data_IF_554716581481
#
_entry.id   IF_554716581481
#
_cell.length_a   1.000
_cell.length_b   1.000
_cell.length_c   1.000
_cell.angle_alpha   90.00
_cell.angle_beta   90.00
_cell.angle_gamma   90.00
#
_symmetry.space_group_name_H-M   'P 1'
#
loop_
_entity.id
_entity.type
_entity.pdbx_description
1 polymer ?
#
# COMPACT_ATOMS: atom_id res chain seq x y z
N UNK A 1 -14.46 14.93 -19.51
CA UNK A 1 -14.64 14.73 -18.18
C UNK A 1 -14.64 13.29 -18.28
N UNK A 2 -14.01 12.44 -17.59
CA UNK A 2 -13.29 11.23 -17.41
C UNK A 2 -14.59 11.03 -16.43
N UNK A 3 -15.66 9.59 -16.75
CA UNK A 3 -16.47 9.43 -16.09
C UNK A 3 -15.68 8.78 -14.45
N UNK A 4 -15.67 9.24 -13.31
CA UNK A 4 -15.32 8.96 -11.97
C UNK A 4 -16.43 7.76 -11.65
N UNK A 5 -16.65 6.40 -12.18
CA UNK A 5 -17.03 5.87 -11.31
C UNK A 5 -17.28 6.10 -9.38
N UNK A 6 -18.83 6.12 -9.24
CA UNK A 6 -19.02 6.49 -8.07
C UNK A 6 -18.35 6.08 -6.81
N UNK A 7 -17.36 4.80 -6.98
CA UNK A 7 -16.61 3.75 -6.15
C UNK A 7 -15.25 4.05 -6.88
N UNK A 8 -14.22 4.93 -6.68
CA UNK A 8 -12.55 4.31 -6.89
C UNK A 8 -11.82 4.25 -6.11
N UNK A 9 -10.76 3.71 -6.48
CA UNK A 9 -9.58 3.93 -5.62
C UNK A 9 -8.86 5.07 -5.72
N UNK A 10 -9.02 6.21 -4.53
CA UNK A 10 -8.46 7.34 -4.08
C UNK A 10 -7.04 7.38 -3.90
N UNK A 11 -6.79 6.26 -3.05
CA UNK A 11 -5.51 6.29 -2.74
C UNK A 11 -4.94 4.49 -2.13
N UNK A 12 -3.40 4.38 -2.97
CA UNK A 12 -2.84 3.09 -2.34
C UNK A 12 -1.86 3.46 -1.35
N UNK A 13 -1.78 2.85 0.03
CA UNK A 13 -0.83 2.47 0.71
C UNK A 13 -0.17 1.76 0.93
N UNK A 14 0.99 1.08 0.22
CA UNK A 14 2.04 0.08 -0.18
C UNK A 14 2.96 0.23 1.47
N UNK A 15 3.00 -0.88 1.91
CA UNK A 15 3.91 -1.06 3.03
C UNK A 15 5.16 -1.99 2.79
N UNK A 16 6.31 -2.08 2.17
CA UNK A 16 6.72 -2.87 1.85
C UNK A 16 7.66 -3.30 3.09
N UNK A 17 7.43 -4.08 3.67
CA UNK A 17 8.80 -5.06 4.53
C UNK A 17 9.78 -5.96 4.23
N UNK A 18 10.94 -5.42 3.89
CA UNK A 18 11.66 -6.14 3.38
C UNK A 18 12.11 -7.25 4.17
N UNK A 19 12.26 -7.33 5.47
CA UNK A 19 12.21 -8.70 6.58
C UNK A 19 11.95 -9.63 6.08
N UNK A 20 10.92 -9.46 6.28
CA UNK A 20 9.57 -10.64 5.90
C UNK A 20 9.09 -11.17 3.98
N UNK A 21 10.04 -10.21 3.68
CA UNK A 21 9.28 -10.60 2.48
C UNK A 21 8.10 -10.35 1.80
N UNK A 22 7.42 -9.09 2.24
CA UNK A 22 5.72 -9.22 2.65
C UNK A 22 5.82 -7.50 1.63
N UNK A 23 4.47 -7.78 0.94
CA UNK A 23 4.19 -6.03 0.44
C UNK A 23 2.70 -6.22 1.64
N UNK A 24 2.43 -5.32 2.19
CA UNK A 24 1.40 -4.88 2.48
C UNK A 24 0.61 -3.89 1.60
N UNK A 25 -0.32 -3.98 1.51
CA UNK A 25 -1.26 -2.96 0.04
C UNK A 25 -2.65 -2.94 0.75
N UNK A 26 -2.70 -1.27 1.16
CA UNK A 26 -3.67 -0.97 1.89
C UNK A 26 -4.59 -0.09 0.84
N UNK A 27 -5.81 -0.37 -0.01
CA UNK A 27 -6.20 0.28 -0.54
C UNK A 27 -7.10 1.47 -0.50
N UNK A 28 -7.18 2.86 -0.32
CA UNK A 28 -8.24 3.42 0.23
C UNK A 28 -9.07 3.80 -1.16
N UNK A 29 -10.51 3.28 -0.59
CA UNK A 29 -11.43 3.13 -2.14
C UNK A 29 -12.35 3.82 -1.16
N UNK A 30 -12.53 4.96 -1.95
CA UNK A 30 -14.33 6.21 -1.78
C UNK A 30 -15.55 4.95 -2.21
N UNK A 31 -15.99 5.11 -1.14
CA UNK A 31 -17.16 4.21 -1.21
C UNK A 31 -17.40 3.10 -0.98
N UNK A 32 -16.13 2.57 -0.66
CA UNK A 32 -16.05 0.66 -0.19
C UNK A 32 -17.47 0.68 0.83
N UNK A 33 -17.59 -0.54 0.93
CA UNK A 33 -18.43 -1.41 1.74
C UNK A 33 -18.11 -2.55 2.30
N UNK A 34 -18.50 -3.00 3.50
CA UNK A 34 -17.63 -3.91 4.02
C UNK A 34 -17.75 -5.52 3.40
N UNK A 35 -18.68 -5.70 2.15
CA UNK A 35 -19.30 -6.81 1.25
C UNK A 35 -17.97 -6.73 -0.19
N UNK A 36 -17.25 -5.86 -0.18
CA UNK A 36 -16.14 -5.96 -0.87
C UNK A 36 -14.89 -6.68 -0.57
N UNK A 37 -14.45 -7.59 -1.91
CA UNK A 37 -13.69 -7.96 -1.77
C UNK A 37 -12.23 -7.24 -2.76
N UNK A 38 -11.41 -6.95 -2.21
CA UNK A 38 -10.23 -5.95 -3.06
C UNK A 38 -9.29 -7.70 -3.33
N UNK A 39 -9.09 -7.72 -4.78
CA UNK A 39 -7.96 -8.13 -4.95
C UNK A 39 -6.78 -7.30 -5.44
N UNK A 40 -5.82 -8.15 -5.47
CA UNK A 40 -4.18 -6.82 -5.91
C UNK A 40 -3.44 -8.58 -6.10
N UNK A 41 -2.58 -8.01 -7.29
CA UNK A 41 -2.04 -8.72 -8.39
C UNK A 41 -0.71 -7.62 -8.65
N UNK A 42 0.31 -8.13 -8.55
CA UNK A 42 1.44 -7.72 -8.29
C UNK A 42 2.26 -8.44 -9.75
N UNK A 43 3.22 -7.92 -10.79
CA UNK A 43 3.42 -8.58 -11.85
C UNK A 43 5.29 -8.05 -12.09
N UNK A 44 6.30 -8.73 -12.63
CA UNK A 44 7.24 -8.23 -13.10
C UNK A 44 7.39 -8.44 -14.70
N UNK A 45 7.16 -7.14 -15.16
CA UNK A 45 6.53 -7.12 -16.49
C UNK A 45 5.35 -7.86 -16.79
N UNK A 46 5.40 -9.04 -17.08
CA UNK A 46 4.55 -10.57 -17.95
C UNK A 46 4.11 -11.38 -16.97
N UNK A 47 4.93 -11.55 -15.76
CA UNK A 47 5.03 -12.42 -14.93
C UNK A 47 4.72 -12.13 -13.40
N UNK A 48 3.42 -12.64 -13.14
CA UNK A 48 2.47 -12.48 -11.49
C UNK A 48 3.83 -12.75 -10.32
N UNK A 49 4.47 -12.14 -9.77
CA UNK A 49 5.30 -12.64 -8.58
C UNK A 49 4.71 -12.20 -7.36
N UNK A 50 3.19 -11.54 -6.85
CA UNK A 50 2.99 -12.16 -6.17
C UNK A 50 1.08 -11.38 -6.29
N UNK A 51 -0.16 -12.47 -5.38
CA UNK A 51 -0.96 -11.50 -5.85
C UNK A 51 -1.71 -12.23 -3.81
N UNK A 52 -2.37 -11.36 -3.91
CA UNK A 52 -3.44 -11.39 -2.26
C UNK A 52 -4.57 -10.81 -2.41
N UNK A 53 -5.67 -11.16 -1.45
CA UNK A 53 -6.72 -10.86 -1.32
C UNK A 53 -7.62 -10.55 -0.14
N UNK A 54 -8.34 -9.15 0.23
CA UNK A 54 -9.21 -8.86 1.02
C UNK A 54 -10.23 -8.96 1.20
N UNK A 55 -10.92 -8.52 2.25
CA UNK A 55 -12.53 -8.17 2.26
C UNK A 55 -12.65 -7.33 2.97
N UNK A 56 -13.86 -6.09 2.90
CA UNK A 56 -13.99 -4.93 3.95
C UNK A 56 -12.92 -3.51 3.04
N UNK A 57 -12.27 -3.78 1.92
CA UNK A 57 -11.09 -3.03 2.21
C UNK A 57 -9.64 -3.41 3.27
N UNK A 58 -9.85 -3.92 4.04
CA UNK A 58 -8.73 -4.46 5.00
C UNK A 58 -7.76 -4.30 4.02
N UNK A 59 -6.43 -4.61 4.68
CA UNK A 59 -5.00 -4.60 3.96
C UNK A 59 -5.02 -6.00 3.64
N UNK A 60 -4.17 -6.17 2.02
CA UNK A 60 -3.91 -7.15 1.28
C UNK A 60 -2.53 -7.30 1.75
N UNK A 61 -2.14 -8.36 2.39
CA UNK A 61 -0.52 -8.86 2.55
C UNK A 61 -0.59 -9.29 1.38
N UNK A 62 0.59 -9.17 0.59
CA UNK A 62 0.96 -10.02 -0.35
C UNK A 62 2.81 -10.34 -0.11
N UNK A 63 3.07 -12.02 -0.14
CA UNK A 63 4.31 -12.44 -0.17
C UNK A 63 4.95 -12.43 -1.48
N UNK A 64 5.81 -11.95 -1.20
CA UNK A 64 6.49 -11.28 -2.40
C UNK A 64 7.73 -12.22 -2.83
N UNK A 65 8.44 -12.52 -3.43
CA UNK A 65 9.06 -13.63 -3.98
C UNK A 65 11.14 -13.14 -3.28
N UNK A 66 11.68 -13.86 -2.29
CA UNK A 66 13.01 -13.74 -2.03
C UNK A 66 13.93 -12.78 -2.96
N UNK A 67 13.45 -13.39 -4.65
CA UNK A 67 14.44 -12.48 -5.17
C UNK A 67 13.85 -11.20 -5.89
N UNK A 68 13.02 -10.52 -5.28
CA UNK A 68 12.43 -9.06 -5.00
C UNK A 68 13.16 -8.17 -5.86
N UNK A 69 13.12 -7.68 -6.96
CA UNK A 69 14.01 -6.83 -7.29
C UNK A 69 13.58 -5.01 -6.65
N UNK A 70 14.61 -4.93 -5.64
CA UNK A 70 14.25 -3.81 -4.97
C UNK A 70 14.87 -2.65 -5.65
N UNK A 71 13.50 -1.49 -5.87
CA UNK A 71 13.76 0.05 -6.56
C UNK A 71 14.89 0.60 -5.60
N UNK A 72 15.75 0.84 -5.88
CA UNK A 72 16.74 1.63 -5.48
C UNK A 72 17.20 3.30 -6.00
N UNK A 73 17.40 4.27 -5.77
CA UNK A 73 17.93 5.73 -6.74
C UNK A 73 19.28 5.10 -7.76
N UNK A 74 19.98 4.04 -7.40
CA UNK A 74 20.69 3.58 -8.74
C UNK A 74 19.89 2.70 -9.29
N UNK A 75 19.22 1.91 -9.40
CA UNK A 75 18.64 0.82 -9.71
C UNK A 75 16.91 1.05 -9.75
N UNK A 76 16.66 1.83 -10.65
CA UNK A 76 15.30 2.49 -10.28
C UNK A 76 14.43 0.97 -11.15
N UNK A 77 13.28 0.65 -10.20
CA UNK A 77 12.76 -0.60 -10.61
C UNK A 77 11.37 -0.27 -10.26
N UNK A 78 9.98 -0.82 -10.88
CA UNK A 78 8.67 -0.61 -10.65
C UNK A 78 8.04 -1.97 -11.09
N UNK A 79 7.45 -2.19 -10.53
CA UNK A 79 6.20 -3.36 -10.98
C UNK A 79 4.99 -2.67 -10.68
N UNK A 80 4.11 -3.60 -12.33
CA UNK A 80 2.69 -3.50 -12.24
C UNK A 80 1.82 -3.76 -11.36
N UNK A 81 0.96 -3.12 -10.83
CA UNK A 81 0.06 -3.25 -9.29
C UNK A 81 -1.28 -3.54 -10.27
N UNK A 82 -2.28 -4.47 -9.95
CA UNK A 82 -3.84 -4.29 -10.36
C UNK A 82 -4.52 -4.67 -8.98
N UNK A 83 -5.59 -3.87 -8.97
CA UNK A 83 -6.46 -3.96 -8.08
C UNK A 83 -7.76 -4.04 -8.52
N UNK A 84 -8.43 -4.73 -8.35
CA UNK A 84 -10.01 -5.34 -8.55
C UNK A 84 -10.49 -5.30 -7.18
N UNK A 85 -11.65 -4.57 -7.70
CA UNK A 85 -12.63 -4.12 -6.48
C UNK A 85 -13.67 -5.19 -6.66
N UNK A 86 -14.23 -6.13 -6.27
CA UNK A 86 -15.39 -7.76 -6.87
C UNK A 86 -16.70 -6.85 -5.48
N UNK A 87 -17.73 -6.61 -5.85
CA UNK A 87 -18.93 -6.35 -4.99
C UNK A 87 -20.01 -7.60 -5.50
N UNK A 88 -20.30 -8.53 -5.02
CA UNK A 88 -21.27 -9.27 -4.97
C UNK A 88 -21.02 -10.81 -6.34
N UNK A 89 -19.59 -10.66 -6.20
CA UNK A 89 -18.75 -11.10 -7.37
C UNK A 89 -18.79 -10.67 -8.63
N UNK A 90 -19.32 -9.50 -8.55
CA UNK A 90 -19.20 -8.49 -10.12
C UNK A 90 -18.03 -7.54 -9.66
N UNK A 91 -16.68 -7.62 -11.01
CA UNK A 91 -16.20 -6.09 -10.91
C UNK A 91 -16.81 -5.20 -10.60
N UNK A 92 -16.42 -4.38 -9.60
CA UNK A 92 -17.13 -2.70 -9.87
C UNK A 92 -16.18 -2.11 -9.90
N UNK A 93 -14.75 -1.99 -9.41
CA UNK A 93 -13.82 -1.17 -10.03
C UNK A 93 -12.51 -2.14 -10.36
N UNK A 94 -11.62 -1.31 -11.26
CA UNK A 94 -10.37 -1.87 -11.39
C UNK A 94 -9.66 -1.00 -12.06
N UNK A 95 -8.42 -0.77 -10.85
CA UNK A 95 -7.24 0.07 -11.30
C UNK A 95 -5.95 -0.42 -11.69
N UNK A 96 -5.19 -0.11 -12.52
CA UNK A 96 -4.06 -0.41 -12.59
C UNK A 96 -2.99 0.83 -11.67
N UNK A 97 -1.62 0.13 -11.40
CA UNK A 97 -0.98 1.21 -11.00
C UNK A 97 0.64 0.72 -11.20
N UNK A 98 1.48 2.14 -10.47
CA UNK A 98 2.93 0.89 -10.90
C UNK A 98 3.28 0.96 -9.51
N UNK A 99 3.82 0.17 -8.15
CA UNK A 99 4.56 0.27 -6.81
C UNK A 99 5.97 -0.53 -7.25
N UNK A 100 6.77 0.24 -6.17
CA UNK A 100 8.07 0.01 -6.15
C UNK A 100 8.28 -0.42 -4.51
N UNK A 101 9.26 -2.01 -4.49
CA UNK A 101 9.80 -2.27 -3.56
C UNK A 101 11.16 -1.44 -2.91
N UNK A 102 10.54 -0.51 -2.02
CA UNK A 102 11.53 0.43 -1.73
C UNK A 102 12.13 -0.08 -0.28
N UNK A 103 13.29 -0.14 0.14
CA UNK A 103 13.49 0.30 1.82
C UNK A 103 13.34 1.57 2.30
N UNK A 104 11.52 1.55 2.46
CA UNK A 104 11.46 2.91 3.43
C UNK A 104 12.08 2.97 4.46
N UNK A 105 13.11 3.02 4.95
CA UNK A 105 13.24 3.66 7.07
C UNK A 105 12.33 4.40 6.80
N UNK A 106 11.40 4.25 7.70
CA UNK A 106 10.62 5.54 7.96
C UNK A 106 11.22 5.94 8.93
N UNK A 107 11.62 7.12 8.82
CA UNK A 107 12.28 7.94 9.94
C UNK A 107 11.40 8.57 10.93
N UNK A 108 10.98 7.52 12.12
CA UNK A 108 10.13 7.93 13.18
C UNK A 108 11.38 8.89 14.09
N UNK A 109 10.64 10.54 13.52
CA UNK A 109 10.82 11.23 14.69
C UNK A 109 10.16 11.16 15.66
N UNK A 110 10.71 10.48 16.73
CA UNK A 110 9.78 10.03 17.89
C UNK A 110 10.20 11.78 18.39
N UNK A 111 8.95 12.35 18.94
CA UNK A 111 8.74 13.38 19.56
C UNK A 111 9.98 13.57 20.91
N UNK A 112 10.86 14.47 20.85
CA UNK A 112 11.75 14.71 21.95
C UNK A 112 10.51 14.84 22.85
N UNK A 113 11.07 14.53 23.94
CA UNK A 113 10.51 14.30 25.46
C UNK A 113 10.69 15.71 25.70
N UNK A 114 10.30 16.76 25.29
CA UNK A 114 10.10 18.63 26.31
C UNK A 114 9.56 18.47 27.66
N UNK A 115 10.20 17.18 28.66
CA UNK A 115 10.15 17.92 29.58
C UNK A 115 11.15 19.37 30.42
N UNK A 116 10.67 20.82 29.91
CA UNK A 116 11.11 22.04 30.40
C UNK A 116 10.98 21.96 31.93
N UNK A 117 12.14 21.80 32.82
CA UNK A 117 12.18 22.43 34.18
C UNK A 117 11.48 23.77 33.83
N UNK A 118 10.49 23.84 34.73
CA UNK A 118 9.74 25.37 35.23
C UNK A 118 11.09 25.89 36.17
N UNK A 119 11.78 27.11 35.40
CA UNK A 119 13.04 27.56 36.39
C UNK A 119 11.55 28.67 37.02
N UNK A 120 11.17 28.55 38.09
CA UNK A 120 10.48 29.64 38.59
C UNK A 120 11.72 29.97 39.54
N UNK A 121 12.15 31.14 39.07
CA UNK A 121 13.18 32.34 39.92
C UNK A 121 11.79 33.40 40.57
N UNK A 122 12.59 33.83 41.45
CA UNK A 122 12.20 35.02 43.00
C UNK A 122 11.30 34.65 43.42
N UNK A 123 11.54 34.53 44.69
CA UNK A 123 12.17 35.39 45.68
C UNK A 123 12.89 35.42 46.86
#
# INVERSE_FOLDING_TARGET
>A
MEPVNKIHVVALHTTPDIDTHRLSVKPCVAGATPSDLVQVDVYDGKSMVASGKSINGEEVSLDMPENAKLWSPESPFLYDIKVTVKRDGKVVDEVSGYTAMRTSKAFVMAEPPYNVPLLEGTS
#
